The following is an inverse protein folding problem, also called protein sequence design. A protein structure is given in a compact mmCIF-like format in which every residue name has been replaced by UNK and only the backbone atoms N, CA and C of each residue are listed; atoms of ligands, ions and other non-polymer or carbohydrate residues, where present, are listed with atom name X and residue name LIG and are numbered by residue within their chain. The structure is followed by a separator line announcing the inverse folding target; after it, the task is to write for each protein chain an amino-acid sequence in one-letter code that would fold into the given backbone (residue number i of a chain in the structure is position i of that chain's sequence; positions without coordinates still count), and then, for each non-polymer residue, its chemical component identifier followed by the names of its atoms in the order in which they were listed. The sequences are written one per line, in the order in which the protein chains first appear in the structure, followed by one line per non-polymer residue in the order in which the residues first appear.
data_IF_132880713252
#
_entry.id   IF_132880713252
#
_cell.length_a   1.000
_cell.length_b   1.000
_cell.length_c   1.000
_cell.angle_alpha   90.00
_cell.angle_beta   90.00
_cell.angle_gamma   90.00
#
_symmetry.space_group_name_H-M   'P 1'
#
loop_
_entity.id
_entity.type
_entity.pdbx_description
1 polymer ?
#
# COMPACT_ATOMS: atom_id res chain seq x y z
N UNK A 1 23.11 -1.49 9.57
CA UNK A 1 22.94 -0.03 9.25
C UNK A 1 20.84 -0.03 9.80
N UNK A 2 20.64 0.78 10.49
CA UNK A 2 19.29 0.85 10.19
C UNK A 2 18.82 2.11 9.40
N UNK A 3 17.85 2.36 8.76
CA UNK A 3 17.17 3.27 8.24
C UNK A 3 16.76 3.98 8.89
N UNK A 4 16.39 5.53 9.70
CA UNK A 4 15.72 5.58 10.27
C UNK A 4 15.24 6.77 9.50
N UNK A 5 13.81 6.20 9.56
CA UNK A 5 12.47 7.49 9.13
C UNK A 5 11.83 7.70 10.56
N UNK A 6 11.82 9.06 10.18
CA UNK A 6 11.24 9.87 11.50
C UNK A 6 10.55 9.00 12.04
N UNK A 7 10.07 8.50 13.56
CA UNK A 7 9.59 7.55 14.14
C UNK A 7 9.46 6.16 13.48
N UNK A 8 10.11 5.79 12.59
CA UNK A 8 10.26 4.43 12.12
C UNK A 8 11.49 3.97 11.87
N UNK A 9 11.84 3.02 12.60
CA UNK A 9 13.32 2.57 12.60
C UNK A 9 13.06 0.85 11.77
N UNK A 10 13.83 0.87 10.89
CA UNK A 10 13.69 -0.55 9.95
C UNK A 10 15.60 -0.79 9.66
N UNK A 11 15.82 -1.98 10.06
CA UNK A 11 17.35 -2.24 9.39
C UNK A 11 17.09 -2.01 7.59
N UNK A 12 18.52 -1.81 7.11
CA UNK A 12 18.65 -1.81 5.87
C UNK A 12 18.11 -3.61 5.27
N UNK A 13 18.81 -4.64 6.22
CA UNK A 13 18.71 -6.31 5.80
C UNK A 13 16.97 -6.45 5.80
N UNK A 14 16.05 -5.88 6.76
CA UNK A 14 14.64 -5.59 6.93
C UNK A 14 14.10 -5.21 5.32
N UNK A 15 14.46 -4.52 5.26
CA UNK A 15 14.23 -4.13 3.86
C UNK A 15 14.74 -4.10 2.39
N UNK A 16 15.69 -5.29 2.43
CA UNK A 16 16.61 -6.05 1.17
C UNK A 16 16.10 -7.18 1.30
N UNK A 17 15.87 -7.92 2.80
CA UNK A 17 15.51 -9.46 2.71
C UNK A 17 14.12 -9.93 2.59
N UNK A 18 13.67 -8.86 1.72
CA UNK A 18 11.97 -9.26 1.46
C UNK A 18 11.88 -8.62 0.09
N UNK A 19 12.21 -9.78 -0.99
CA UNK A 19 11.25 -9.49 -2.50
C UNK A 19 9.72 -9.67 -2.19
N UNK A 20 9.69 -10.00 -0.85
CA UNK A 20 8.31 -10.29 0.03
C UNK A 20 8.01 -9.72 0.94
N UNK A 21 8.67 -8.57 1.67
CA UNK A 21 8.37 -7.86 2.98
C UNK A 21 6.92 -7.99 3.19
N UNK A 22 6.67 -8.11 4.41
CA UNK A 22 5.40 -7.66 4.78
C UNK A 22 4.93 -6.37 4.79
N UNK A 23 4.25 -6.06 3.69
CA UNK A 23 4.28 -4.35 3.45
C UNK A 23 3.02 -3.67 4.21
N UNK A 24 2.28 -4.50 5.01
CA UNK A 24 1.39 -4.40 6.45
C UNK A 24 2.47 -3.63 7.39
N UNK A 25 4.02 -4.49 7.51
CA UNK A 25 4.43 -4.70 8.15
C UNK A 25 5.45 -2.56 8.30
N UNK A 26 5.61 -2.74 6.93
CA UNK A 26 6.38 -1.83 6.69
C UNK A 26 5.37 -0.39 6.44
N UNK A 27 4.43 -0.29 5.94
CA UNK A 27 3.67 1.03 6.10
C UNK A 27 2.74 1.22 7.31
N UNK A 28 2.95 0.40 8.74
CA UNK A 28 2.68 0.57 9.97
C UNK A 28 3.98 1.45 10.63
N UNK A 29 5.09 0.92 10.21
CA UNK A 29 6.40 1.13 10.78
C UNK A 29 6.75 -0.41 11.90
N UNK A 30 6.06 -0.94 11.92
CA UNK A 30 6.63 -2.21 12.78
C UNK A 30 5.11 -2.46 13.41
N UNK A 31 4.31 -1.74 13.50
CA UNK A 31 2.94 -1.70 14.84
C UNK A 31 2.29 -2.85 13.88
N UNK A 32 2.24 -3.11 12.73
CA UNK A 32 0.98 -4.65 12.46
C UNK A 32 1.49 -5.74 11.81
N UNK A 33 1.09 -6.37 10.97
CA UNK A 33 1.56 -7.69 10.05
C UNK A 33 0.61 -7.72 9.40
N UNK A 34 0.50 -8.76 7.99
CA UNK A 34 -0.55 -9.30 7.48
C UNK A 34 -0.80 -9.98 8.87
N UNK A 35 -0.75 -10.53 9.45
CA UNK A 35 -1.79 -11.74 10.57
C UNK A 35 -2.18 -10.78 11.48
N UNK A 36 -2.36 -9.81 11.78
CA UNK A 36 -2.56 -8.86 12.85
C UNK A 36 -3.70 -8.85 12.78
N UNK A 37 -4.27 -9.18 13.72
CA UNK A 37 -6.08 -9.34 14.10
C UNK A 37 -6.55 -7.97 13.79
N UNK A 38 -7.84 -8.06 13.27
CA UNK A 38 -8.57 -6.54 13.13
C UNK A 38 -8.60 -5.69 14.20
N UNK A 39 -8.91 -6.32 15.12
CA UNK A 39 -8.89 -5.24 16.28
C UNK A 39 -7.74 -3.97 16.32
N UNK A 40 -6.82 -4.91 16.27
CA UNK A 40 -5.61 -4.21 16.43
C UNK A 40 -5.38 -3.32 15.39
N UNK A 41 -5.52 -3.58 13.92
CA UNK A 41 -5.22 -2.75 12.81
C UNK A 41 -6.70 -1.52 12.81
N UNK A 42 -7.65 -1.94 13.60
CA UNK A 42 -8.42 -0.47 13.97
C UNK A 42 -7.91 0.28 14.87
N UNK A 43 -7.44 -0.32 16.07
CA UNK A 43 -6.48 0.86 16.94
C UNK A 43 -5.42 1.58 16.00
N UNK A 44 -4.59 0.82 15.44
CA UNK A 44 -3.69 1.89 14.89
C UNK A 44 -4.43 2.50 13.94
N UNK A 45 -5.02 2.37 12.95
CA UNK A 45 -6.29 2.80 12.23
C UNK A 45 -6.10 4.37 13.13
N UNK A 46 -7.03 4.19 14.26
CA UNK A 46 -7.88 5.17 14.13
C UNK A 46 -6.40 6.18 15.11
N UNK A 47 -5.76 5.70 16.37
CA UNK A 47 -4.60 6.62 16.34
C UNK A 47 -3.44 7.43 15.18
N UNK A 48 -3.92 6.51 14.12
CA UNK A 48 -3.01 7.03 12.73
C UNK A 48 -1.43 6.44 12.56
N UNK A 49 -1.44 6.56 11.20
CA UNK A 49 -0.19 5.77 10.70
C UNK A 49 0.94 6.64 10.57
N UNK A 50 1.94 6.86 10.81
CA UNK A 50 3.51 7.84 11.05
C UNK A 50 3.80 7.81 9.12
N UNK A 51 3.35 8.73 8.93
CA UNK A 51 3.80 9.17 6.82
C UNK A 51 5.22 8.88 7.37
N UNK A 52 6.17 8.46 7.67
CA UNK A 52 7.44 7.67 7.83
C UNK A 52 7.20 6.42 7.38
N UNK A 53 6.28 5.51 7.70
CA UNK A 53 5.62 4.40 7.30
C UNK A 53 4.97 4.48 5.56
N UNK A 54 4.67 5.11 5.44
CA UNK A 54 3.91 5.62 4.14
C UNK A 54 5.10 5.89 3.03
N UNK A 55 6.16 6.60 3.38
CA UNK A 55 7.21 6.98 2.59
C UNK A 55 8.36 5.67 2.67
N UNK A 56 8.11 4.95 3.63
CA UNK A 56 8.85 3.41 3.62
C UNK A 56 8.30 2.61 2.57
N UNK A 57 6.65 2.69 2.34
CA UNK A 57 5.92 1.87 1.55
C UNK A 57 6.36 2.17 0.30
N UNK A 58 5.80 3.69 0.16
CA UNK A 58 6.29 3.91 -1.39
C UNK A 58 7.43 3.82 -1.81
N UNK A 59 8.62 4.01 -0.97
CA UNK A 59 10.38 3.89 -1.56
C UNK A 59 10.25 2.04 -1.86
N UNK A 60 9.40 0.85 -1.27
CA UNK A 60 9.57 -0.37 -1.71
C UNK A 60 8.82 -0.77 -2.49
N UNK A 61 7.74 -0.05 -2.98
CA UNK A 61 6.80 -0.13 -4.53
C UNK A 61 7.70 0.55 -5.68
N UNK A 62 8.66 1.16 -5.30
CA UNK A 62 9.07 2.36 -6.67
C UNK A 62 8.06 3.13 -6.74
N UNK A 63 6.92 3.65 -5.94
CA UNK A 63 6.39 4.87 -6.35
C UNK A 63 6.40 6.41 -5.92
N UNK A 64 6.33 6.98 -6.82
CA UNK A 64 6.77 8.56 -6.26
C UNK A 64 5.72 9.12 -5.26
N UNK A 65 6.23 10.39 -5.03
CA UNK A 65 5.17 11.05 -3.78
C UNK A 65 3.77 11.31 -4.73
N UNK A 66 3.67 11.72 -6.03
CA UNK A 66 2.25 11.59 -6.15
C UNK A 66 1.42 10.59 -6.87
N UNK A 67 2.19 9.34 -6.32
CA UNK A 67 1.70 7.99 -6.66
C UNK A 67 0.88 7.83 -5.64
N UNK A 68 1.85 7.98 -4.26
CA UNK A 68 1.20 7.21 -3.23
C UNK A 68 -0.06 8.42 -2.81
N UNK A 69 0.41 9.53 -2.96
CA UNK A 69 -0.89 10.81 -1.96
C UNK A 69 -1.88 10.31 -3.23
N UNK A 70 -2.15 9.85 -4.44
CA UNK A 70 -3.42 9.53 -5.02
C UNK A 70 -3.38 8.46 -4.77
N UNK A 71 -3.15 7.25 -4.34
CA UNK A 71 -3.57 6.24 -3.94
C UNK A 71 -3.75 6.14 -2.50
N UNK A 72 -3.84 6.79 -1.76
CA UNK A 72 -4.27 7.59 -0.40
C UNK A 72 -5.61 8.65 -0.52
N UNK A 73 -5.42 8.93 -1.95
CA UNK A 73 -6.86 10.13 -1.61
C UNK A 73 -6.25 11.27 -1.58
N UNK A 74 -5.21 11.93 -0.98
CA UNK A 74 -4.73 12.96 -0.52
C UNK A 74 -3.21 13.89 -1.72
N UNK A 75 -2.86 14.81 -1.09
CA UNK A 75 -1.77 15.24 -2.20
C UNK A 75 -0.76 15.18 -1.69
N UNK A 76 0.94 15.05 -2.79
CA UNK A 76 1.82 15.46 -2.18
C UNK A 76 2.12 16.07 -1.32
N UNK A 77 1.56 17.63 -1.25
CA UNK A 77 2.27 18.07 -0.34
C UNK A 77 1.76 18.33 1.04
N UNK A 78 0.65 17.34 1.01
CA UNK A 78 -0.22 17.13 2.37
C UNK A 78 0.29 16.14 3.20
N UNK A 79 1.46 15.08 2.18
CA UNK A 79 1.85 14.15 2.62
C UNK A 79 3.55 14.53 3.12
N UNK A 80 4.16 15.76 2.71
CA UNK A 80 5.10 16.52 2.61
C UNK A 80 5.09 17.27 3.68
N UNK A 81 4.26 17.70 4.43
CA UNK A 81 3.46 18.53 5.56
C UNK A 81 3.63 17.68 6.66
N UNK A 82 3.36 16.27 6.37
CA UNK A 82 2.78 15.60 7.81
C UNK A 82 4.33 14.37 7.71
N UNK A 83 5.15 14.74 7.83
CA UNK A 83 7.07 14.03 7.94
C UNK A 83 6.78 13.39 9.39
N UNK A 84 7.32 12.67 9.64
CA UNK A 84 7.20 12.17 10.58
C UNK A 84 6.02 12.11 11.88
N UNK A 85 4.85 13.04 11.41
CA UNK A 85 3.66 12.70 11.86
C UNK A 85 2.64 11.52 11.92
N UNK A 86 1.69 11.62 12.68
CA UNK A 86 0.60 10.42 12.64
C UNK A 86 -0.39 11.38 11.66
N UNK A 87 -0.83 10.36 10.23
CA UNK A 87 -1.64 10.97 9.33
C UNK A 87 -2.98 10.61 10.19
N UNK A 88 -4.20 11.54 9.08
CA UNK A 88 -5.71 11.28 9.84
C UNK A 88 -5.83 9.84 9.84
N UNK A 89 -7.04 9.59 10.65
CA UNK A 89 -8.02 7.93 10.43
C UNK A 89 -8.03 7.72 8.65
N UNK A 90 -8.54 8.96 8.52
CA UNK A 90 -9.19 7.64 7.27
C UNK A 90 -8.08 8.03 6.05
N UNK A 91 -6.82 8.86 6.63
CA UNK A 91 -5.52 8.00 5.42
C UNK A 91 -5.16 7.00 5.77
N UNK A 92 -5.15 7.03 6.93
CA UNK A 92 -4.32 5.97 7.37
C UNK A 92 -5.00 4.37 7.10
N UNK A 93 -6.62 4.75 7.19
CA UNK A 93 -7.78 3.61 6.44
C UNK A 93 -7.22 3.37 4.91
N UNK A 94 -7.00 4.13 4.68
CA UNK A 94 -6.70 3.81 3.00
C UNK A 94 -4.98 3.40 2.67
N UNK A 95 -4.35 3.82 3.96
CA UNK A 95 -2.44 3.20 3.87
C UNK A 95 -2.78 1.75 4.02
N UNK A 96 -3.67 1.33 4.93
CA UNK A 96 -3.24 0.21 4.90
C UNK A 96 -4.08 -0.92 4.25
N UNK A 97 -5.00 -0.38 3.58
CA UNK A 97 -5.82 -0.99 2.79
C UNK A 97 -4.97 -1.39 1.60
N UNK A 98 -4.20 -0.05 0.99
CA UNK A 98 -3.47 -0.29 -0.70
C UNK A 98 -2.57 -1.21 -0.01
N UNK A 99 -1.75 -1.39 0.98
CA UNK A 99 -0.92 -2.35 1.12
C UNK A 99 -1.18 -3.45 1.05
N UNK A 100 -2.09 -4.20 1.98
CA UNK A 100 -3.24 -5.32 1.92
C UNK A 100 -3.36 -5.49 0.67
N UNK A 101 -3.67 -4.89 -0.38
CA UNK A 101 -4.35 -5.06 -1.82
C UNK A 101 -3.05 -4.96 -2.32
N UNK A 102 -1.92 -4.64 -1.82
CA UNK A 102 -0.46 -4.58 -2.92
C UNK A 102 0.35 -6.34 -2.82
N UNK A 103 -0.07 -6.50 -1.36
CA UNK A 103 0.54 -7.49 -1.03
C UNK A 103 -0.14 -8.94 -1.78
N UNK A 104 -1.82 -8.73 -1.65
CA UNK A 104 -2.60 -9.69 -2.90
C UNK A 104 -2.06 -9.73 -4.02
N UNK A 105 -1.54 -8.54 -4.73
CA UNK A 105 -1.22 -8.32 -6.37
C UNK A 105 -0.13 -9.13 -6.45
N UNK A 106 0.85 -8.47 -5.85
CA UNK A 106 2.27 -9.24 -5.90
C UNK A 106 2.06 -10.02 -5.61
N UNK A 107 1.59 -11.47 -5.01
CA UNK A 107 1.24 -12.85 -4.35
C UNK A 107 0.78 -13.54 -6.01
N UNK A 108 -0.25 -12.38 -6.44
CA UNK A 108 -0.36 -13.24 -7.77
C UNK A 108 0.38 -13.22 -8.81
N UNK A 109 0.60 -11.75 -9.28
CA UNK A 109 1.76 -11.30 -10.21
C UNK A 109 3.22 -11.87 -10.28
N UNK A 110 3.54 -12.18 -9.24
CA UNK A 110 4.70 -12.53 -8.73
C UNK A 110 6.02 -11.74 -8.44
N UNK A 111 5.79 -10.11 -8.54
CA UNK A 111 6.41 -9.09 -8.66
C UNK A 111 6.28 -7.80 -8.06
N UNK A 112 7.08 -7.18 -7.69
CA UNK A 112 5.97 -5.66 -7.43
C UNK A 112 6.15 -5.11 -8.56
N UNK A 113 7.28 -5.40 -9.60
CA UNK A 113 7.24 -4.77 -11.10
C UNK A 113 6.07 -4.99 -11.82
N UNK A 114 5.65 -6.34 -11.78
CA UNK A 114 4.58 -7.23 -12.44
C UNK A 114 3.12 -6.47 -11.89
N UNK A 115 3.22 -5.87 -10.62
CA UNK A 115 2.12 -5.38 -9.79
C UNK A 115 1.98 -3.65 -10.66
N UNK A 116 3.02 -3.52 -10.31
CA UNK A 116 3.07 -2.15 -11.18
C UNK A 116 2.50 -2.08 -12.47
N UNK A 117 3.12 -2.93 -13.17
CA UNK A 117 2.22 -2.61 -14.71
C UNK A 117 1.44 -3.25 -14.94
N UNK A 118 0.85 -3.98 -13.94
CA UNK A 118 -1.17 -4.07 -14.35
C UNK A 118 -1.65 -2.84 -13.85
N UNK A 119 -1.23 -2.06 -12.58
CA UNK A 119 -1.59 -1.17 -12.16
C UNK A 119 -1.61 0.19 -13.23
N UNK A 120 -0.41 -0.06 -13.56
CA UNK A 120 -0.31 1.17 -15.02
C UNK A 120 -0.92 0.98 -16.63
N UNK A 121 -1.37 -0.39 -16.59
CA UNK A 121 -1.83 -0.64 -17.60
C UNK A 121 -3.66 -0.28 -17.97
N UNK A 122 -4.35 -0.10 -18.92
CA UNK A 122 -5.39 0.09 -19.38
C UNK A 122 -5.97 -1.09 -19.51
N UNK A 123 -7.22 -1.58 -18.79
CA UNK A 123 -7.73 -2.76 -18.94
C UNK A 123 -9.24 -2.37 -18.95
N UNK A 124 -9.87 -3.42 -20.14
CA UNK A 124 -11.48 -3.44 -20.03
C UNK A 124 -12.63 -3.20 -19.23
N UNK A 125 -11.73 -4.14 -17.98
CA UNK A 125 -12.81 -4.09 -16.33
C UNK A 125 -13.05 -2.67 -16.04
N UNK A 126 -11.90 -1.42 -16.67
CA UNK A 126 -11.97 -0.44 -15.63
C UNK A 126 -12.32 0.40 -16.84
N UNK A 127 -13.51 0.05 -17.94
CA UNK A 127 -13.71 1.23 -19.03
C UNK A 127 -12.26 1.90 -19.96
N UNK A 128 -11.58 0.45 -19.92
CA UNK A 128 -10.01 1.17 -21.08
C UNK A 128 -9.38 1.98 -19.95
N UNK A 129 -9.22 2.12 -18.23
CA UNK A 129 -8.90 3.33 -17.89
C UNK A 129 -7.36 2.07 -17.13
N UNK A 130 -6.51 2.50 -16.39
CA UNK A 130 -5.53 1.87 -15.27
C UNK A 130 -6.25 1.75 -13.55
N UNK A 131 -5.82 0.84 -13.55
CA UNK A 131 -6.54 0.43 -12.33
C UNK A 131 -6.42 1.41 -11.36
N UNK A 132 -4.69 1.68 -11.55
CA UNK A 132 -4.19 2.83 -10.18
C UNK A 132 -5.51 3.66 -9.98
N UNK A 133 -5.85 4.39 -11.21
CA UNK A 133 -7.08 5.52 -10.74
C UNK A 133 -8.06 4.94 -9.47
N UNK A 134 -8.09 4.02 -9.55
CA UNK A 134 -9.48 3.53 -8.45
C UNK A 134 -8.75 3.48 -7.22
N UNK A 135 -7.63 3.14 -6.87
CA UNK A 135 -6.50 2.82 -5.42
C UNK A 135 -7.75 3.54 -4.92
N UNK A 136 -7.60 4.87 -4.58
CA UNK A 136 -8.22 5.81 -3.38
C UNK A 136 -10.00 5.78 -3.25
N UNK A 137 -10.12 4.83 -3.71
CA UNK A 137 -11.79 4.49 -3.31
C UNK A 137 -11.98 3.27 -3.00
N UNK A 138 -13.02 3.00 -2.17
CA UNK A 138 -13.43 1.43 -1.26
C UNK A 138 -13.72 0.44 -2.43
N UNK A 139 -14.70 0.78 -3.08
CA UNK A 139 -15.23 0.21 -4.40
C UNK A 139 -14.21 0.31 -5.19
N UNK A 140 -13.29 0.95 -5.74
CA UNK A 140 -12.17 0.35 -6.91
C UNK A 140 -11.34 -0.73 -5.88
N UNK A 141 -11.05 -0.54 -5.08
CA UNK A 141 -10.13 -1.68 -4.04
C UNK A 141 -11.16 -2.71 -4.41
N UNK A 142 -12.63 -2.78 -3.93
CA UNK A 142 -12.86 -3.85 -3.89
C UNK A 142 -13.14 -4.87 -5.69
N UNK A 143 -13.04 -4.10 -6.33
CA UNK A 143 -13.46 -4.43 -8.08
C UNK A 143 -11.84 -4.69 -7.91
N UNK A 144 -10.57 -4.09 -7.47
CA UNK A 144 -9.30 -4.93 -8.07
C UNK A 144 -9.21 -6.56 -7.30
N UNK A 145 -9.76 -6.28 -5.62
CA UNK A 145 -9.64 -7.29 -4.71
C UNK A 145 -10.24 -8.60 -6.23
N UNK A 146 -11.88 -8.25 -6.38
CA UNK A 146 -12.64 -9.57 -6.98
C UNK A 146 -11.87 -9.88 -8.43
N UNK A 147 -11.13 -9.31 -8.89
CA UNK A 147 -10.56 -9.33 -10.44
C UNK A 147 -9.41 -10.20 -10.09
N UNK A 148 -8.36 -9.63 -9.22
CA UNK A 148 -7.47 -10.51 -8.60
C UNK A 148 -7.90 -12.03 -8.22
N UNK A 149 -9.29 -12.09 -7.42
CA UNK A 149 -9.69 -13.50 -7.21
C UNK A 149 -10.12 -13.89 -8.20
N UNK A 150 -10.94 -13.34 -9.43
CA UNK A 150 -11.07 -14.04 -10.40
C UNK A 150 -9.97 -15.12 -11.24
N UNK A 151 -9.15 -13.85 -11.57
CA UNK A 151 -7.69 -14.85 -11.63
C UNK A 151 -7.04 -15.29 -11.13
N UNK A 152 -6.93 -15.92 -10.13
CA UNK A 152 -6.25 -16.91 -9.14
C UNK A 152 -7.20 -18.47 -9.68
N UNK A 153 -8.38 -18.19 -9.72
CA UNK A 153 -9.50 -19.19 -9.59
C UNK A 153 -9.70 -19.53 -11.58
N UNK A 154 -8.84 -18.92 -11.79
CA UNK A 154 -8.88 -19.21 -13.13
C UNK A 154 -9.51 -18.81 -14.54
N UNK A 155 -10.49 -17.82 -13.86
CA UNK A 155 -11.52 -17.14 -15.04
C UNK A 155 -10.38 -16.39 -15.69
N UNK A 156 -10.89 -16.03 -16.65
CA UNK A 156 -10.94 -15.10 -17.49
C UNK A 156 -11.30 -13.90 -17.13
N UNK A 157 -10.58 -13.15 -16.81
CA UNK A 157 -10.51 -11.13 -16.70
C UNK A 157 -10.85 -10.12 -17.31
#
# INVERSE_FOLDING_TARGET
QCVILSGCQMTESQLKLSSYSDLVQVISCGELTSHSNPLSEITVVRNGVNASGVYAFANAMGWNMTTIANALGTTSATLSRSKAKLLSSQTSEHALEVAKLSMSGIDYFGSIENWNAWLNTAHIQFNSRAPRLVLNSIRGRELIKNIIKQLKHGFTA
#
